data_IF_311854593123
#
_entry.id   IF_311854593123
#
_cell.length_a   1.000
_cell.length_b   1.000
_cell.length_c   1.000
_cell.angle_alpha   90.00
_cell.angle_beta   90.00
_cell.angle_gamma   90.00
#
_symmetry.space_group_name_H-M   'P 1'
#
loop_
_entity.id
_entity.type
_entity.pdbx_description
1 polymer ?
#
# COMPACT_ATOMS: atom_id res chain seq x y z
N UNK A 1 -1.60 -2.26 -13.29
CA UNK A 1 -0.91 -3.77 -13.50
C UNK A 1 -0.84 -3.92 -11.58
N UNK A 2 -0.07 -3.97 -10.92
CA UNK A 2 0.60 -4.12 -9.45
C UNK A 2 -1.03 -4.19 -8.63
N UNK A 3 -2.24 -3.20 -9.18
CA UNK A 3 -3.53 -3.31 -7.97
C UNK A 3 -4.16 -4.93 -8.74
N UNK A 4 -3.93 -4.68 -10.11
CA UNK A 4 -4.55 -6.43 -10.67
C UNK A 4 -3.59 -7.87 -9.46
N UNK A 5 -2.24 -7.25 -10.10
CA UNK A 5 -1.68 -8.73 -9.24
C UNK A 5 -1.75 -8.94 -7.87
N UNK A 6 -2.24 -7.77 -7.05
CA UNK A 6 -2.47 -7.68 -5.53
C UNK A 6 -3.74 -8.31 -5.64
N UNK A 7 -4.49 -8.21 -6.04
CA UNK A 7 -6.23 -7.79 -5.85
C UNK A 7 -6.16 -9.98 -6.15
N UNK A 8 -5.44 -10.49 -7.26
CA UNK A 8 -5.38 -11.85 -7.38
C UNK A 8 -4.91 -12.35 -6.26
N UNK A 9 -3.31 -11.72 -5.59
CA UNK A 9 -2.67 -12.38 -4.42
C UNK A 9 -3.74 -12.24 -3.37
N UNK A 10 -4.29 -11.47 -3.06
CA UNK A 10 -5.69 -11.11 -2.08
C UNK A 10 -6.53 -12.23 -2.45
N UNK A 11 -7.33 -12.49 -3.27
CA UNK A 11 -8.34 -13.30 -3.49
C UNK A 11 -7.58 -15.07 -3.22
N UNK A 12 -6.28 -15.37 -3.87
CA UNK A 12 -5.68 -16.52 -3.69
C UNK A 12 -5.15 -16.81 -2.07
N UNK A 13 -5.27 -15.79 -1.13
CA UNK A 13 -4.84 -15.77 0.08
C UNK A 13 -5.47 -15.30 1.36
N UNK A 14 -7.24 -15.05 0.17
CA UNK A 14 -8.09 -14.83 1.36
C UNK A 14 -8.45 -15.05 2.87
N UNK A 15 -8.25 -16.53 2.44
CA UNK A 15 -8.66 -17.56 3.65
C UNK A 15 -7.36 -18.00 4.44
N UNK A 16 -6.47 -17.60 3.86
CA UNK A 16 -4.89 -18.25 4.77
C UNK A 16 -4.67 -17.20 6.46
N UNK A 17 -4.73 -17.89 7.47
CA UNK A 17 -4.82 -17.22 8.69
C UNK A 17 -3.23 -16.74 8.58
N UNK A 18 -3.33 -15.63 9.31
CA UNK A 18 -1.79 -15.20 10.04
C UNK A 18 -1.63 -13.92 10.65
N UNK A 19 -0.67 -14.17 11.80
CA UNK A 19 -0.79 -13.06 13.03
C UNK A 19 -1.32 -11.82 12.62
N UNK A 20 -2.02 -10.65 13.31
CA UNK A 20 -2.18 -9.85 13.17
C UNK A 20 -1.41 -8.99 14.30
N UNK A 21 -0.82 -8.06 14.02
CA UNK A 21 0.31 -6.86 14.27
C UNK A 21 -0.08 -5.36 14.30
N UNK A 22 0.20 -4.76 15.67
CA UNK A 22 -0.32 -3.63 16.25
C UNK A 22 1.26 -3.64 16.93
N UNK A 23 1.15 -1.98 16.86
CA UNK A 23 2.53 -1.71 17.48
C UNK A 23 3.63 -2.69 16.65
N UNK A 24 3.77 -3.86 16.04
CA UNK A 24 4.18 -4.57 15.80
C UNK A 24 4.66 -5.67 16.86
N UNK A 25 3.53 -5.84 17.58
CA UNK A 25 3.12 -7.01 18.69
C UNK A 25 1.89 -8.02 17.92
N UNK A 26 2.26 -9.13 18.46
CA UNK A 26 1.14 -10.09 18.34
C UNK A 26 -0.45 -9.54 18.62
N UNK A 27 -0.72 -9.36 17.72
CA UNK A 27 -2.45 -9.32 17.64
C UNK A 27 -3.45 -10.07 17.15
N UNK A 28 -4.87 -10.34 17.60
CA UNK A 28 -5.89 -10.78 16.92
C UNK A 28 -5.56 -11.64 14.98
N UNK A 29 -6.19 -12.74 15.07
CA UNK A 29 -5.80 -13.16 13.80
C UNK A 29 -6.39 -12.37 12.64
N UNK A 30 -5.83 -12.25 11.10
CA UNK A 30 -6.09 -11.93 10.06
C UNK A 30 -6.05 -12.81 9.04
N UNK A 31 -6.05 -12.63 7.80
CA UNK A 31 -5.63 -13.01 7.04
C UNK A 31 -4.88 -12.53 5.93
N UNK A 32 -3.43 -13.31 5.14
CA UNK A 32 -2.66 -12.56 4.01
C UNK A 32 -3.86 -11.78 3.71
N UNK A 33 -4.68 -12.56 2.53
CA UNK A 33 -5.48 -11.44 1.99
C UNK A 33 -5.93 -10.76 1.97
N UNK A 34 -6.40 -10.48 3.27
CA UNK A 34 -7.19 -9.57 4.15
C UNK A 34 -5.97 -8.15 4.22
N UNK A 35 -4.96 -8.63 4.60
CA UNK A 35 -3.94 -7.77 5.00
C UNK A 35 -3.26 -6.81 3.29
N UNK A 36 -3.26 -7.49 2.59
CA UNK A 36 -2.75 -7.21 1.11
C UNK A 36 -4.39 -6.13 1.08
N UNK A 37 -5.37 -6.25 1.25
CA UNK A 37 -6.36 -5.50 0.80
C UNK A 37 -5.89 -4.08 1.64
N UNK A 38 -5.54 -3.77 3.02
CA UNK A 38 -5.30 -2.62 2.97
C UNK A 38 -4.14 -2.25 2.07
N UNK A 39 -2.95 -2.57 1.13
CA UNK A 39 -2.47 -1.98 0.31
C UNK A 39 -3.52 -1.48 -0.78
N UNK A 40 -3.75 -2.79 -1.35
CA UNK A 40 -4.71 -2.39 -2.63
C UNK A 40 -5.68 -0.75 -2.22
N UNK A 41 -6.50 -0.99 -0.77
CA UNK A 41 -7.13 0.43 -0.57
C UNK A 41 -6.59 1.53 -1.23
N UNK A 42 -5.18 1.97 -0.56
CA UNK A 42 -4.22 3.06 -0.57
C UNK A 42 -3.99 3.27 -1.85
N UNK A 43 -3.40 2.17 -2.82
CA UNK A 43 -3.59 1.95 -4.04
C UNK A 43 -4.77 2.56 -4.89
N UNK A 44 -5.80 2.27 -4.82
CA UNK A 44 -7.25 2.55 -5.60
C UNK A 44 -7.12 4.37 -5.32
N UNK A 45 -6.98 4.61 -4.08
CA UNK A 45 -7.17 6.17 -3.83
C UNK A 45 -6.09 6.94 -4.63
N UNK A 46 -4.64 6.22 -4.96
CA UNK A 46 -3.92 6.52 -5.65
C UNK A 46 -4.37 6.69 -7.37
N UNK A 47 -4.51 5.89 -7.50
CA UNK A 47 -5.71 5.32 -9.22
C UNK A 47 -6.88 6.58 -8.93
N UNK A 48 -7.25 6.52 -8.50
CA UNK A 48 -9.15 8.02 -8.24
C UNK A 48 -8.33 9.44 -8.46
N UNK A 49 -6.81 9.62 -7.62
CA UNK A 49 -6.46 10.82 -8.01
C UNK A 49 -5.36 10.72 -9.17
N UNK A 50 -4.94 10.22 -9.78
CA UNK A 50 -3.97 10.37 -10.93
C UNK A 50 -4.83 10.61 -11.84
N UNK A 51 -6.44 9.71 -11.68
CA UNK A 51 -7.16 9.68 -13.25
C UNK A 51 -7.85 11.31 -12.25
N UNK A 52 -7.99 11.57 -11.33
CA UNK A 52 -8.71 12.83 -11.26
C UNK A 52 -7.94 14.22 -11.72
N UNK A 53 -7.12 14.02 -11.51
CA UNK A 53 -5.33 15.06 -12.09
C UNK A 53 -5.16 14.74 -13.58
N UNK A 54 -5.28 13.80 -13.71
CA UNK A 54 -5.48 13.58 -15.60
C UNK A 54 -6.75 14.25 -16.22
N UNK A 55 -7.71 13.91 -15.62
CA UNK A 55 -9.23 14.56 -16.20
C UNK A 55 -9.13 16.16 -15.89
N UNK A 56 -8.73 16.63 -15.10
CA UNK A 56 -9.06 17.75 -14.70
C UNK A 56 -7.80 19.00 -15.28
N UNK A 57 -6.61 18.54 -16.07
CA UNK A 57 -5.71 19.05 -16.67
C UNK A 57 -6.09 20.00 -17.74
N UNK A 58 -5.78 21.14 -17.93
CA UNK A 58 -5.91 22.22 -19.11
C UNK A 58 -4.72 22.30 -20.01
N UNK A 59 -5.39 22.81 -20.99
CA UNK A 59 -3.58 23.43 -21.85
C UNK A 59 -4.27 25.14 -21.60
N UNK A 60 -2.77 25.30 -21.54
CA UNK A 60 -2.70 27.17 -21.34
C UNK A 60 -2.96 27.52 -22.77
N UNK A 61 -3.42 27.07 -23.58
CA UNK A 61 -3.59 27.36 -25.10
C UNK A 61 -2.57 29.10 -25.36
N UNK A 62 -3.28 29.70 -26.69
CA UNK A 62 -2.47 31.10 -27.23
C UNK A 62 -3.10 31.94 -26.22
N UNK A 63 -2.59 32.33 -25.16
CA UNK A 63 -2.60 33.98 -24.43
C UNK A 63 -1.56 34.98 -24.39
N UNK A 64 -0.46 35.07 -24.98
CA UNK A 64 0.18 36.18 -24.98
C UNK A 64 1.09 36.28 -24.29
N UNK A 65 2.10 37.11 -23.55
CA UNK A 65 3.15 37.54 -22.46
C UNK A 65 2.34 38.07 -21.25
N UNK A 66 1.18 38.40 -21.15
CA UNK A 66 0.38 38.67 -19.99
C UNK A 66 -1.09 37.89 -19.78
N UNK A 67 -1.49 37.24 -20.53
CA UNK A 67 -2.46 36.64 -20.62
C UNK A 67 -3.85 37.16 -21.38
N UNK A 68 -3.48 38.31 -21.95
CA UNK A 68 -4.30 38.80 -22.67
C UNK A 68 -4.51 39.25 -23.42
N UNK A 69 -3.65 37.97 -24.68
CA UNK A 69 -3.77 38.20 -25.98
C UNK A 69 -3.67 38.78 -27.18
N UNK A 70 -3.40 40.32 -26.42
CA UNK A 70 -3.06 41.31 -27.27
C UNK A 70 -2.47 41.60 -28.47
N UNK A 71 -1.39 40.97 -28.57
CA UNK A 71 -0.33 39.98 -29.99
C UNK A 71 -1.39 39.43 -30.91
N UNK A 72 -2.32 39.00 -30.73
CA UNK A 72 -2.96 37.82 -31.59
C UNK A 72 -4.36 38.73 -32.07
N UNK A 73 -5.21 39.53 -31.30
CA UNK A 73 -6.17 40.53 -31.18
C UNK A 73 -5.65 41.37 -32.72
N UNK A 74 -4.47 42.11 -32.62
CA UNK A 74 -3.90 43.09 -33.04
C UNK A 74 -3.39 42.43 -34.68
N UNK A 75 -2.76 40.92 -34.60
CA UNK A 75 -2.88 40.35 -35.89
C UNK A 75 -4.33 39.80 -36.57
N UNK A 76 -5.32 39.71 -35.32
CA UNK A 76 -6.52 40.32 -36.39
C UNK A 76 -7.51 41.35 -36.66
N UNK A 77 -6.60 42.25 -36.43
CA UNK A 77 -7.24 43.40 -36.68
C UNK A 77 -8.53 43.80 -35.91
N UNK A 78 -8.66 43.19 -34.34
CA UNK A 78 -9.54 43.55 -33.37
C UNK A 78 -10.56 42.29 -33.22
N UNK A 79 -10.55 41.15 -34.43
CA UNK A 79 -11.58 40.65 -34.40
C UNK A 79 -11.12 39.63 -33.24
N UNK A 80 -11.94 39.52 -32.27
CA UNK A 80 -12.25 39.10 -31.04
C UNK A 80 -12.64 37.08 -31.60
N UNK A 81 -13.71 37.03 -32.16
CA UNK A 81 -14.09 35.69 -32.45
C UNK A 81 -12.78 35.17 -33.07
N UNK A 82 -12.38 35.35 -34.09
CA UNK A 82 -10.98 34.60 -34.59
C UNK A 82 -9.42 34.05 -33.03
N UNK A 83 -9.51 35.79 -33.13
CA UNK A 83 -8.94 35.07 -31.37
C UNK A 83 -9.30 33.60 -30.61
N UNK A 84 -10.55 33.75 -30.10
CA UNK A 84 -11.13 32.37 -29.64
C UNK A 84 -11.04 31.11 -29.97
N UNK A 85 -11.39 31.49 -31.60
CA UNK A 85 -11.42 30.28 -32.95
C UNK A 85 -9.83 29.82 -32.44
N UNK A 86 -8.76 30.83 -32.49
CA UNK A 86 -7.54 30.10 -32.60
C UNK A 86 -7.04 29.48 -31.52
N UNK A 87 -7.60 29.87 -30.15
CA UNK A 87 -6.59 29.50 -29.04
C UNK A 87 -8.01 27.77 -28.90
N UNK A 88 -9.20 28.03 -29.55
CA UNK A 88 -9.68 26.35 -29.22
C UNK A 88 -9.35 25.77 -30.27
N UNK A 89 -8.82 25.98 -31.50
CA UNK A 89 -8.11 24.74 -32.39
C UNK A 89 -6.94 24.44 -32.34
N UNK A 90 -6.04 25.42 -31.42
CA UNK A 90 -4.28 24.91 -30.98
C UNK A 90 -5.14 23.94 -29.97
N UNK A 91 -5.96 24.48 -29.10
CA UNK A 91 -6.09 23.91 -28.18
C UNK A 91 -6.30 22.08 -28.21
N UNK A 92 -7.19 21.99 -29.44
CA UNK A 92 -7.86 20.54 -29.65
C UNK A 92 -6.98 19.78 -30.62
N UNK A 93 -5.81 20.41 -31.62
CA UNK A 93 -4.57 19.96 -32.01
C UNK A 93 -3.59 19.72 -30.87
N UNK A 94 -3.65 20.21 -29.63
CA UNK A 94 -2.47 19.39 -28.91
C UNK A 94 -3.67 18.32 -27.67
N UNK A 95 -4.66 17.94 -28.52
CA UNK A 95 -5.36 16.89 -27.96
C UNK A 95 -6.05 17.21 -25.99
N UNK A 96 -6.17 18.37 -25.82
CA UNK A 96 -6.98 19.21 -24.59
C UNK A 96 -8.22 18.83 -25.18
N UNK A 97 -9.09 18.47 -24.01
CA UNK A 97 -10.56 18.92 -24.13
C UNK A 97 -11.08 20.47 -23.72
N UNK A 98 -9.81 21.15 -23.07
CA UNK A 98 -10.10 21.99 -22.40
C UNK A 98 -9.12 23.17 -22.36
N UNK A 99 -8.97 24.73 -22.53
CA UNK A 99 -7.89 25.35 -21.97
C UNK A 99 -8.43 26.20 -20.89
N UNK A 100 -7.54 26.97 -20.43
CA UNK A 100 -7.52 27.83 -19.43
C UNK A 100 -8.31 29.23 -19.98
N UNK A 101 -8.99 29.91 -19.39
CA UNK A 101 -9.65 31.24 -19.97
C UNK A 101 -8.36 32.59 -19.47
N UNK A 102 -8.47 32.32 -18.51
CA UNK A 102 -7.50 33.17 -17.57
C UNK A 102 -6.30 32.70 -17.03
N UNK A 103 -5.37 33.48 -17.49
CA UNK A 103 -3.67 33.09 -17.20
C UNK A 103 -3.16 34.42 -16.79
N UNK A 104 -1.88 34.43 -16.37
CA UNK A 104 -0.75 35.49 -16.60
C UNK A 104 -0.04 34.92 -18.14
N UNK A 105 1.33 35.23 -17.76
CA UNK A 105 2.18 34.77 -18.08
C UNK A 105 2.00 32.96 -18.98
N UNK A 106 1.78 32.29 -17.37
CA UNK A 106 2.11 31.06 -17.96
C UNK A 106 0.64 30.37 -17.03
N UNK A 107 0.53 29.43 -17.36
CA UNK A 107 -0.56 28.13 -16.64
C UNK A 107 -0.51 28.14 -15.12
N UNK A 108 -1.37 28.87 -14.41
CA UNK A 108 -1.18 28.86 -12.65
C UNK A 108 -0.02 27.87 -12.64
N UNK A 109 0.96 27.75 -11.25
CA UNK A 109 1.56 27.28 -11.01
C UNK A 109 1.05 25.98 -9.66
N UNK A 110 0.14 26.26 -9.56
CA UNK A 110 -1.05 25.64 -8.08
C UNK A 110 -1.17 23.97 -8.91
N UNK A 111 -1.32 24.14 -10.89
CA UNK A 111 -1.30 22.82 -11.45
C UNK A 111 -0.06 21.83 -11.08
N UNK A 112 1.23 22.40 -10.83
CA UNK A 112 2.70 21.72 -10.50
C UNK A 112 2.40 21.19 -9.01
N UNK A 113 1.49 21.67 -8.06
CA UNK A 113 1.10 21.44 -6.71
C UNK A 113 0.20 20.06 -7.32
N UNK A 114 -0.65 20.33 -7.27
CA UNK A 114 -1.85 19.29 -8.13
C UNK A 114 -1.07 18.29 -8.12
N UNK A 115 -0.81 18.80 -9.58
CA UNK A 115 0.33 17.48 -10.03
C UNK A 115 1.30 16.10 -9.31
N UNK A 116 2.13 17.27 -8.50
CA UNK A 116 2.78 16.33 -7.85
C UNK A 116 2.28 15.61 -6.19
N UNK A 117 1.66 16.47 -5.76
CA UNK A 117 0.48 16.11 -4.27
C UNK A 117 0.07 14.65 -4.64
N UNK A 118 -0.38 14.28 -5.65
CA UNK A 118 -1.04 13.29 -5.83
C UNK A 118 0.14 11.78 -6.81
N UNK A 119 1.50 12.25 -6.84
CA UNK A 119 2.85 11.48 -6.69
C UNK A 119 3.07 11.17 -5.01
N UNK A 120 3.36 12.32 -4.46
CA UNK A 120 3.23 11.96 -3.15
C UNK A 120 3.19 11.32 -2.05
N UNK A 121 1.73 11.01 -2.78
CA UNK A 121 0.50 10.40 -1.86
C UNK A 121 0.97 9.32 -2.56
N UNK A 122 0.81 8.54 -3.52
CA UNK A 122 1.29 7.32 -4.32
C UNK A 122 2.84 6.93 -3.84
N UNK A 123 3.82 7.64 -3.50
CA UNK A 123 5.05 7.26 -3.06
C UNK A 123 4.38 6.41 -1.51
N UNK A 124 4.15 7.75 -0.17
CA UNK A 124 3.57 7.43 1.27
C UNK A 124 3.02 5.13 0.95
N UNK A 125 1.99 5.62 0.02
CA UNK A 125 1.12 4.25 -0.01
C UNK A 125 2.89 3.27 -0.71
N UNK A 126 3.04 3.23 -1.50
CA UNK A 126 4.56 2.43 -2.20
C UNK A 126 5.56 2.14 -1.01
N UNK A 127 5.65 2.92 -0.04
CA UNK A 127 6.55 2.87 1.48
C UNK A 127 6.18 1.89 2.19
N UNK A 128 4.78 2.34 2.52
CA UNK A 128 4.47 1.34 3.17
C UNK A 128 3.88 0.16 2.89
N UNK A 129 3.78 -0.94 1.83
CA UNK A 129 3.31 -1.17 1.27
C UNK A 129 4.77 -1.94 1.50
N UNK A 130 5.92 -1.59 0.79
CA UNK A 130 7.30 -2.25 0.74
C UNK A 130 8.24 -2.61 1.73
N UNK A 131 7.56 -1.29 3.01
CA UNK A 131 8.45 -1.58 4.51
C UNK A 131 7.53 -2.77 5.08
N UNK A 132 6.11 -3.28 4.73
CA UNK A 132 5.63 -4.59 5.45
C UNK A 132 6.26 -5.59 5.07
N UNK A 133 6.00 -5.32 3.31
CA UNK A 133 6.78 -6.57 2.61
C UNK A 133 7.98 -6.80 3.46
N UNK A 134 8.59 -6.12 3.86
CA UNK A 134 10.36 -6.17 4.02
C UNK A 134 10.56 -6.42 6.00
N UNK A 135 9.31 -6.71 6.58
CA UNK A 135 9.10 -6.77 7.84
C UNK A 135 8.58 -8.30 7.66
N UNK A 136 7.88 -8.44 7.13
CA UNK A 136 7.38 -10.29 6.20
C UNK A 136 8.40 -10.88 6.21
N UNK A 137 9.59 -10.29 5.21
CA UNK A 137 10.39 -11.61 5.08
C UNK A 137 11.75 -11.39 6.20
N UNK A 138 11.46 -10.60 7.29
CA UNK A 138 12.19 -10.60 8.30
C UNK A 138 11.25 -12.14 9.20
N UNK A 139 10.45 -11.81 9.31
CA UNK A 139 9.40 -13.05 9.66
C UNK A 139 9.60 -14.04 8.66
N UNK A 140 9.88 -14.04 7.79
CA UNK A 140 9.98 -15.34 6.86
C UNK A 140 8.78 -15.96 6.26
N UNK A 141 7.93 -14.91 6.27
CA UNK A 141 6.29 -15.27 6.10
C UNK A 141 5.58 -14.99 4.53
N UNK A 142 6.73 -13.96 4.16
CA UNK A 142 6.39 -13.61 2.62
C UNK A 142 8.17 -12.99 2.23
N UNK A 143 8.10 -13.57 1.03
CA UNK A 143 9.53 -12.79 0.63
C UNK A 143 9.12 -12.33 -0.81
N UNK A 144 10.00 -10.94 -1.25
CA UNK A 144 9.77 -11.05 -2.72
C UNK A 144 10.52 -12.10 -3.36
N UNK A 145 10.36 -11.85 -5.30
CA UNK A 145 10.42 -12.65 -5.69
C UNK A 145 12.01 -12.80 -6.02
N UNK A 146 13.00 -13.79 -6.47
CA UNK A 146 14.00 -14.42 -6.16
C UNK A 146 14.41 -14.52 -7.41
N UNK A 147 15.18 -14.32 -8.27
CA UNK A 147 16.08 -14.56 -9.69
C UNK A 147 16.94 -15.62 -9.39
N UNK A 148 16.55 -16.65 -10.29
CA UNK A 148 17.60 -18.17 -10.27
C UNK A 148 18.77 -17.77 -10.34
N UNK A 149 19.51 -16.62 -10.65
CA UNK A 149 20.78 -16.08 -10.81
C UNK A 149 21.43 -14.64 -9.77
N UNK A 150 20.28 -14.79 -9.21
CA UNK A 150 20.32 -13.97 -8.45
C UNK A 150 21.14 -13.49 -7.03
N UNK A 151 22.20 -13.10 -6.65
CA UNK A 151 23.60 -13.25 -5.71
C UNK A 151 22.41 -12.19 -4.67
N UNK A 152 22.09 -12.83 -3.19
CA UNK A 152 21.44 -12.02 -1.69
C UNK A 152 22.69 -11.11 -1.23
N UNK A 153 24.01 -11.88 -1.36
CA UNK A 153 24.72 -11.48 -0.41
C UNK A 153 26.16 -12.01 -1.20
N UNK A 154 27.03 -11.29 -0.99
CA UNK A 154 28.65 -11.39 -1.77
C UNK A 154 29.53 -12.60 -0.54
N UNK A 155 28.71 -12.77 0.69
CA UNK A 155 29.70 -13.45 2.11
C UNK A 155 28.75 -14.21 2.47
N UNK A 156 27.86 -14.23 2.42
CA UNK A 156 26.57 -14.94 3.07
C UNK A 156 25.40 -15.89 2.33
N UNK A 157 26.16 -17.06 2.05
CA UNK A 157 25.00 -17.76 0.75
C UNK A 157 23.83 -18.39 0.77
N UNK A 158 23.07 -17.86 1.99
CA UNK A 158 22.23 -18.43 2.63
C UNK A 158 21.01 -17.11 2.57
N UNK A 159 21.89 -15.70 2.51
CA UNK A 159 20.89 -14.73 2.83
C UNK A 159 20.34 -14.21 1.80
N UNK A 160 18.98 -13.93 1.94
CA UNK A 160 18.15 -13.58 0.81
C UNK A 160 17.49 -11.99 1.88
N UNK A 161 17.79 -10.91 0.45
CA UNK A 161 17.38 -9.59 0.98
C UNK A 161 16.79 -9.00 0.30
N UNK A 162 15.31 -8.12 0.75
CA UNK A 162 14.18 -7.81 0.25
C UNK A 162 14.76 -6.69 -0.61
N UNK A 163 15.61 -6.48 -1.50
CA UNK A 163 16.17 -5.22 -2.01
C UNK A 163 15.63 -4.39 -3.21
N UNK A 164 14.36 -5.33 -3.59
CA UNK A 164 13.43 -4.53 -4.67
C UNK A 164 12.60 -3.81 -3.83
N UNK A 165 12.49 -3.99 -2.75
CA UNK A 165 11.58 -2.95 -1.62
C UNK A 165 12.25 -2.15 -0.89
N UNK A 166 13.34 -2.28 -0.60
CA UNK A 166 13.75 -0.90 -0.24
C UNK A 166 14.23 -0.37 -0.74
N UNK A 167 14.69 -0.85 -2.22
CA UNK A 167 14.83 0.49 -3.29
C UNK A 167 13.77 1.24 -3.74
N UNK A 168 12.70 0.48 -3.44
CA UNK A 168 10.71 0.90 -3.70
C UNK A 168 10.49 2.15 -2.40
N UNK A 169 11.15 2.17 -1.21
CA UNK A 169 11.02 2.79 -0.43
C UNK A 169 11.95 3.61 -0.02
N UNK A 170 13.20 3.70 -1.00
CA UNK A 170 14.34 4.74 -0.71
C UNK A 170 13.65 5.67 -1.99
N UNK A 171 13.01 5.26 -2.90
CA UNK A 171 12.87 6.13 -3.89
C UNK A 171 11.39 7.20 -3.51
N UNK A 172 10.63 6.09 -3.28
CA UNK A 172 9.18 6.88 -2.56
C UNK A 172 9.70 7.85 -1.89
N UNK A 173 10.85 7.98 -0.98
CA UNK A 173 11.31 8.94 -0.30
C UNK A 173 11.37 10.02 -0.48
N UNK A 174 12.31 10.06 -1.50
CA UNK A 174 12.28 11.12 -2.62
C UNK A 174 11.12 11.38 -3.10
N UNK A 175 10.77 10.99 -3.72
CA UNK A 175 8.94 11.08 -4.53
C UNK A 175 8.44 11.92 -3.63
N UNK A 176 8.12 11.65 -2.06
CA UNK A 176 7.28 12.45 -0.97
C UNK A 176 8.39 13.72 -0.66
N UNK A 177 9.24 14.07 -0.89
CA UNK A 177 10.52 14.84 -0.66
C UNK A 177 10.17 16.04 -1.68
N UNK A 178 9.74 15.47 -3.28
CA UNK A 178 9.71 16.86 -4.00
C UNK A 178 8.47 17.11 -4.20
N UNK A 179 7.55 17.27 -3.50
CA UNK A 179 6.27 17.98 -3.19
C UNK A 179 6.40 19.06 -2.76
N UNK A 180 7.67 19.60 -1.98
CA UNK A 180 7.65 20.71 -1.50
C UNK A 180 7.92 21.91 -2.48
N UNK A 181 8.62 21.55 -3.74
CA UNK A 181 9.10 22.16 -4.66
C UNK A 181 8.17 22.72 -5.22
N UNK A 182 6.87 22.34 -5.45
CA UNK A 182 6.03 22.96 -6.53
C UNK A 182 5.07 24.42 -5.37
N UNK A 183 5.18 23.60 -4.06
CA UNK A 183 4.71 24.05 -3.37
C UNK A 183 4.92 25.96 -2.81
N UNK A 184 6.54 25.91 -2.93
CA UNK A 184 7.23 26.95 -2.57
C UNK A 184 7.06 27.59 -3.98
N UNK A 185 7.30 27.18 -4.88
CA UNK A 185 7.31 27.89 -6.29
C UNK A 185 6.49 28.42 -6.31
N UNK A 186 5.19 28.13 -6.14
CA UNK A 186 3.25 28.44 -6.95
C UNK A 186 3.65 29.94 -5.37
N UNK A 187 3.65 29.75 -4.37
CA UNK A 187 3.30 30.64 -3.38
C UNK A 187 4.33 32.04 -3.35
N UNK A 188 5.74 31.94 -4.27
CA UNK A 188 6.20 33.07 -4.70
C UNK A 188 6.12 33.46 -5.72
N UNK A 189 5.68 33.26 -6.85
CA UNK A 189 5.00 33.23 -8.16
C UNK A 189 4.30 34.92 -7.84
N UNK A 190 5.48 36.06 -8.28
CA UNK A 190 5.16 37.93 -8.19
C UNK A 190 3.96 37.83 -9.76
N UNK A 191 3.16 38.81 -9.51
CA UNK A 191 1.87 38.63 -10.51
C UNK A 191 1.43 38.32 -11.51
N UNK A 192 1.65 38.38 -12.60
CA UNK A 192 1.15 37.68 -13.85
C UNK A 192 2.72 36.27 -14.34
N UNK A 193 3.64 36.50 -13.63
CA UNK A 193 5.02 35.41 -13.52
C UNK A 193 5.97 36.42 -13.06
N UNK A 194 6.57 35.12 -12.39
CA UNK A 194 8.81 35.52 -12.40
C UNK A 194 9.06 34.31 -12.68
N UNK A 195 10.31 33.90 -13.10
CA UNK A 195 10.85 33.08 -13.86
C UNK A 195 11.96 32.09 -12.75
N UNK A 196 11.86 32.75 -11.85
CA UNK A 196 12.22 31.61 -10.66
C UNK A 196 11.75 30.18 -10.67
N UNK A 197 10.86 29.68 -11.23
CA UNK A 197 10.35 28.55 -11.34
C UNK A 197 11.09 27.89 -12.60
N UNK A 198 11.54 28.61 -13.77
CA UNK A 198 11.93 27.60 -14.14
C UNK A 198 13.19 26.56 -14.51
N UNK A 199 14.18 27.00 -13.48
CA UNK A 199 15.05 25.78 -12.97
C UNK A 199 14.62 24.51 -12.50
N UNK A 200 13.76 24.82 -11.48
CA UNK A 200 12.56 24.21 -10.44
C UNK A 200 12.26 23.63 -11.23
N UNK A 201 11.16 23.55 -11.98
CA UNK A 201 10.59 22.51 -12.91
C UNK A 201 10.63 21.84 -13.53
N UNK A 202 12.13 22.46 -14.05
CA UNK A 202 13.06 21.40 -14.83
C UNK A 202 13.62 20.15 -14.21
N UNK A 203 14.00 20.03 -13.13
CA UNK A 203 14.46 18.81 -11.95
C UNK A 203 12.84 18.76 -11.38
N UNK A 204 12.30 19.12 -10.66
CA UNK A 204 11.45 18.68 -9.92
C UNK A 204 9.87 17.81 -10.53
N UNK A 205 9.66 18.46 -11.63
CA UNK A 205 8.51 17.52 -12.38
C UNK A 205 8.86 16.10 -13.45
N UNK A 206 9.99 16.20 -13.61
CA UNK A 206 10.56 14.96 -14.42
C UNK A 206 11.11 14.05 -13.46
N UNK A 207 11.76 14.44 -12.68
CA UNK A 207 12.23 13.57 -11.35
C UNK A 207 10.86 12.83 -11.08
N UNK A 208 10.31 13.78 -10.10
CA UNK A 208 8.93 13.01 -10.07
C UNK A 208 8.30 11.93 -10.73
N UNK A 209 7.78 12.25 -12.38
CA UNK A 209 7.46 11.23 -13.18
C UNK A 209 8.27 10.18 -12.94
N UNK A 210 9.55 10.29 -13.66
CA UNK A 210 10.73 8.95 -13.82
C UNK A 210 10.50 8.31 -12.16
N UNK A 211 10.94 8.85 -11.27
CA UNK A 211 10.54 8.00 -9.90
C UNK A 211 9.53 7.25 -9.68
N UNK A 212 8.40 7.78 -9.89
CA UNK A 212 6.93 7.11 -9.74
C UNK A 212 6.85 5.78 -10.87
N UNK A 213 6.80 6.30 -12.05
CA UNK A 213 7.58 5.04 -13.10
C UNK A 213 8.20 3.97 -12.71
N UNK A 214 9.75 4.21 -11.77
CA UNK A 214 10.40 3.18 -11.73
C UNK A 214 9.98 2.48 -10.55
N UNK A 215 9.31 2.94 -9.21
CA UNK A 215 8.57 2.31 -7.85
C UNK A 215 7.57 1.68 -8.41
N UNK A 216 6.61 2.10 -9.32
CA UNK A 216 5.28 1.69 -9.68
C UNK A 216 5.96 -0.10 -10.65
N UNK A 217 6.87 0.48 -11.59
CA UNK A 217 7.21 -0.86 -12.03
C UNK A 217 8.50 -1.82 -11.45
N UNK A 218 9.04 -1.57 -10.14
CA UNK A 218 9.36 -2.45 -9.02
C UNK A 218 8.25 -3.10 -8.66
N UNK A 219 7.20 -2.19 -8.41
CA UNK A 219 6.29 -3.18 -7.62
C UNK A 219 5.05 -3.72 -7.87
N UNK A 220 5.61 -3.37 -9.40
CA UNK A 220 4.65 -4.48 -10.12
C UNK A 220 5.12 -5.85 -9.98
N UNK A 221 6.83 -5.84 -10.33
CA UNK A 221 7.93 -6.57 -10.37
C UNK A 221 7.39 -7.71 -8.94
N UNK A 222 7.78 -6.62 -7.91
CA UNK A 222 7.32 -7.41 -6.29
C UNK A 222 6.02 -8.21 -6.51
N UNK A 223 4.75 -7.85 -6.94
CA UNK A 223 3.60 -8.11 -6.42
C UNK A 223 3.76 -9.13 -7.12
N UNK A 224 3.81 -9.57 -8.39
CA UNK A 224 4.03 -10.32 -9.87
C UNK A 224 4.51 -12.16 -9.05
N UNK A 225 5.28 -11.58 -7.88
CA UNK A 225 6.27 -12.72 -7.70
C UNK A 225 7.12 -13.08 -6.04
N UNK A 226 5.70 -12.55 -5.46
CA UNK A 226 5.44 -12.67 -4.04
C UNK A 226 5.27 -14.29 -3.76
N UNK A 227 6.45 -14.38 -3.02
CA UNK A 227 6.73 -16.00 -2.07
C UNK A 227 5.71 -15.96 -0.82
N UNK A 228 4.97 -16.97 -0.53
CA UNK A 228 4.29 -16.86 0.99
C UNK A 228 4.49 -18.69 1.30
N UNK A 229 4.77 -18.42 2.76
CA UNK A 229 5.08 -19.43 3.44
C UNK A 229 4.21 -20.13 4.80
N UNK A 230 3.30 -20.71 3.93
CA UNK A 230 2.33 -21.35 4.62
C UNK A 230 2.64 -22.19 6.28
N UNK A 231 3.75 -22.69 5.93
CA UNK A 231 3.98 -23.30 7.41
C UNK A 231 5.01 -22.61 8.33
N UNK A 232 5.44 -21.58 7.92
CA UNK A 232 6.21 -20.83 8.97
C UNK A 232 5.21 -19.44 9.21
N UNK A 233 3.97 -19.26 9.03
CA UNK A 233 2.94 -18.61 9.48
C UNK A 233 1.98 -19.34 10.27
N UNK A 234 1.78 -20.62 10.20
CA UNK A 234 1.21 -21.79 11.03
C UNK A 234 1.85 -21.50 12.49
N UNK A 235 3.76 -22.08 12.23
CA UNK A 235 4.40 -22.24 13.61
C UNK A 235 4.25 -20.90 13.98
N UNK A 236 4.34 -19.73 13.69
CA UNK A 236 4.10 -18.06 14.42
C UNK A 236 2.96 -18.47 15.03
N UNK A 237 1.44 -18.88 14.28
CA UNK A 237 0.18 -18.83 15.17
C UNK A 237 0.20 -19.65 16.25
N UNK A 238 0.97 -20.82 15.96
CA UNK A 238 0.90 -21.72 17.24
C UNK A 238 1.82 -21.02 18.13
N UNK A 239 2.60 -20.62 17.95
CA UNK A 239 3.42 -19.59 19.47
C UNK A 239 2.74 -18.78 20.15
N UNK A 240 1.80 -17.90 19.47
CA UNK A 240 1.00 -16.73 19.87
C UNK A 240 -0.54 -16.79 20.44
N UNK A 241 -0.86 -17.80 19.60
CA UNK A 241 -2.55 -18.24 19.60
C UNK A 241 -3.55 -18.73 20.72
N UNK A 242 -2.35 -19.47 21.79
CA UNK A 242 -2.57 -20.29 23.20
C UNK A 242 -2.83 -19.00 24.30
N UNK A 243 -2.34 -17.44 23.89
CA UNK A 243 -2.69 -16.65 24.77
C UNK A 243 -3.49 -15.66 24.07
N UNK A 244 -3.63 -15.78 23.09
CA UNK A 244 -5.07 -15.03 22.41
C UNK A 244 -6.26 -15.81 22.55
N UNK A 245 -6.12 -16.86 22.87
CA UNK A 245 -7.68 -17.61 23.09
C UNK A 245 -7.56 -18.10 24.60
N UNK A 246 -7.42 -17.36 25.15
CA UNK A 246 -7.53 -17.56 26.64
C UNK A 246 -9.29 -17.54 27.39
N UNK A 247 -9.52 -16.30 26.07
CA UNK A 247 -11.02 -15.96 26.36
C UNK A 247 -12.30 -16.72 26.00
N UNK A 248 -11.43 -18.27 25.09
CA UNK A 248 -12.16 -19.04 24.17
C UNK A 248 -12.53 -20.16 24.88
N UNK A 249 -10.99 -20.86 25.62
CA UNK A 249 -11.21 -21.67 26.89
C UNK A 249 -11.63 -21.37 28.08
N UNK A 250 -11.77 -19.84 28.46
CA UNK A 250 -12.57 -19.61 29.37
C UNK A 250 -14.32 -20.32 29.26
N UNK A 251 -14.73 -20.06 27.96
CA UNK A 251 -15.70 -19.76 27.33
C UNK A 251 -16.37 -21.56 27.90
N UNK A 252 -15.40 -22.31 26.98
CA UNK A 252 -15.50 -23.79 27.37
C UNK A 252 -15.56 -24.31 28.24
N UNK A 253 -14.73 -24.03 29.51
CA UNK A 253 -14.75 -24.51 30.82
C UNK A 253 -15.66 -24.24 31.57
N UNK A 254 -16.52 -22.86 31.33
CA UNK A 254 -18.00 -22.64 31.66
C UNK A 254 -19.08 -23.44 31.14
N UNK A 255 -18.82 -23.39 30.02
CA UNK A 255 -19.93 -24.42 29.19
C UNK A 255 -19.97 -25.56 29.22
N UNK A 256 -19.20 -26.31 30.11
CA UNK A 256 -18.88 -27.39 30.79
C UNK A 256 -19.19 -27.72 32.42
N UNK A 257 -19.79 -26.29 32.86
CA UNK A 257 -19.88 -25.99 34.47
C UNK A 257 -19.02 -25.42 35.20
N UNK A 258 -18.08 -25.25 34.65
CA UNK A 258 -16.86 -24.39 35.46
C UNK A 258 -17.37 -23.17 35.66
N UNK A 259 -16.79 -22.71 37.08
CA UNK A 259 -16.65 -21.34 37.28
C UNK A 259 -16.02 -20.12 36.60
N UNK A 260 -16.69 -19.24 35.93
CA UNK A 260 -15.47 -18.13 35.41
C UNK A 260 -14.73 -17.56 35.76
N UNK A 261 -14.59 -16.98 37.03
CA UNK A 261 -14.10 -16.49 37.69
C UNK A 261 -12.59 -17.57 38.43
N UNK A 262 -12.94 -18.82 38.37
CA UNK A 262 -12.02 -19.50 39.00
C UNK A 262 -10.77 -20.16 37.64
N UNK A 263 -11.47 -20.43 36.62
CA UNK A 263 -10.77 -20.35 35.30
C UNK A 263 -9.95 -19.40 35.05
N UNK A 264 -10.02 -18.22 34.93
CA UNK A 264 -9.81 -16.80 34.74
C UNK A 264 -8.75 -16.73 35.46
N UNK A 265 -8.35 -16.92 36.82
CA UNK A 265 -7.41 -17.42 37.38
C UNK A 265 -6.57 -17.99 37.33
N UNK A 266 -6.83 -19.00 37.25
CA UNK A 266 -5.67 -20.09 36.78
C UNK A 266 -5.42 -20.36 35.43
N UNK A 267 -6.13 -19.66 34.61
CA UNK A 267 -5.36 -19.11 32.91
C UNK A 267 -4.51 -18.35 33.37
N UNK A 268 -4.59 -17.19 33.89
CA UNK A 268 -4.05 -15.92 34.06
C UNK A 268 -2.97 -16.63 34.51
N UNK A 269 -2.60 -17.13 35.53
CA UNK A 269 -1.17 -17.60 36.73
C UNK A 269 -0.55 -18.87 35.16
N UNK A 270 -1.09 -19.57 34.35
CA UNK A 270 -0.41 -20.66 33.50
C UNK A 270 0.09 -19.58 32.67
N UNK A 271 -0.50 -18.71 32.64
CA UNK A 271 -0.24 -17.46 31.08
C UNK A 271 0.69 -16.70 31.28
N UNK A 272 1.10 -16.46 32.58
CA UNK A 272 2.17 -15.48 33.38
C UNK A 272 3.63 -16.43 33.37
N UNK A 273 3.26 -17.78 33.95
CA UNK A 273 4.52 -18.88 33.92
C UNK A 273 4.76 -19.21 32.25
N UNK A 274 4.03 -19.50 31.38
CA UNK A 274 4.27 -19.56 30.03
C UNK A 274 4.88 -18.55 29.26
N UNK A 275 4.40 -16.88 29.57
CA UNK A 275 5.42 -16.13 29.25
C UNK A 275 6.43 -15.89 30.28
N UNK A 276 6.96 -15.94 30.70
CA UNK A 276 8.15 -15.93 31.60
C UNK A 276 8.87 -16.59 31.14
N UNK A 277 8.93 -18.21 30.70
CA UNK A 277 9.90 -19.36 29.90
C UNK A 277 9.89 -18.73 28.72
N UNK A 278 9.09 -18.38 27.53
CA UNK A 278 9.75 -17.32 26.43
C UNK A 278 10.41 -16.24 26.50
N UNK A 279 10.01 -15.44 28.22
CA UNK A 279 10.81 -14.28 27.99
C UNK A 279 12.07 -14.27 28.59
N UNK A 280 12.30 -15.27 29.52
CA UNK A 280 13.24 -14.89 30.66
C UNK A 280 14.36 -16.46 30.48
N UNK A 281 13.39 -17.26 29.76
CA UNK A 281 14.33 -18.67 29.22
C UNK A 281 14.60 -18.69 27.59
N UNK A 282 14.07 -18.00 27.39
CA UNK A 282 13.86 -18.42 25.45
C UNK A 282 13.62 -19.91 24.99
N UNK A 283 12.54 -20.43 25.77
CA UNK A 283 11.73 -21.54 25.41
C UNK A 283 10.70 -21.58 24.54
N UNK A 284 10.05 -21.96 23.89
CA UNK A 284 8.85 -22.31 23.60
C UNK A 284 7.33 -21.67 24.20
N UNK A 285 6.59 -21.24 23.25
CA UNK A 285 5.23 -21.47 24.76
C UNK A 285 4.63 -22.50 24.92
N UNK A 286 4.51 -22.90 26.19
CA UNK A 286 4.42 -24.34 26.69
C UNK A 286 2.44 -23.70 27.34
N UNK A 287 2.20 -22.92 27.31
CA UNK A 287 0.73 -22.58 27.87
C UNK A 287 0.09 -23.81 27.61
N UNK A 288 -0.40 -24.62 26.37
CA UNK A 288 -0.99 -25.62 25.85
C UNK A 288 -1.12 -26.77 26.83
N UNK A 289 0.15 -26.87 26.85
CA UNK A 289 0.74 -28.18 27.51
C UNK A 289 0.43 -27.83 29.22
N UNK A 290 0.50 -26.72 29.66
CA UNK A 290 0.42 -26.80 31.07
C UNK A 290 -1.34 -26.79 31.22
N UNK A 291 -2.15 -25.75 30.31
CA UNK A 291 -3.82 -26.10 30.59
C UNK A 291 -3.80 -27.74 30.45
N UNK A 292 -3.23 -28.57 29.92
CA UNK A 292 -3.44 -30.25 29.36
C UNK A 292 -3.09 -30.74 30.32
N UNK A 293 -2.10 -30.17 31.44
CA UNK A 293 -1.32 -31.12 32.97
C UNK A 293 -2.43 -30.61 34.05
N UNK A 294 -2.68 -29.27 34.16
CA UNK A 294 -4.06 -29.06 35.50
C UNK A 294 -5.13 -29.57 35.18
N UNK A 295 -5.29 -30.52 36.07
CA UNK A 295 -6.92 -31.44 36.19
C UNK A 295 -8.24 -30.64 36.32
N UNK A 296 -7.91 -28.99 36.33
CA UNK A 296 -8.99 -28.44 36.56
C UNK A 296 -9.38 -28.30 35.07
N UNK A 297 -8.89 -28.29 33.94
CA UNK A 297 -9.08 -28.38 32.58
C UNK A 297 -9.60 -29.10 32.00
N UNK A 298 -9.67 -30.65 32.91
CA UNK A 298 -10.25 -32.06 32.47
C UNK A 298 -10.98 -31.98 31.42
N UNK A 299 -12.73 -31.21 31.73
CA UNK A 299 -13.41 -31.39 30.49
C UNK A 299 -13.67 -30.73 29.50
N UNK A 300 -12.07 -29.93 29.27
CA UNK A 300 -12.32 -29.05 28.09
C UNK A 300 -10.81 -29.95 27.34
N UNK A 301 -10.27 -30.94 27.79
CA UNK A 301 -9.26 -31.42 26.79
C UNK A 301 -9.20 -31.71 25.15
N UNK A 302 -10.46 -32.68 25.64
CA UNK A 302 -10.90 -33.07 23.86
C UNK A 302 -11.73 -32.10 23.53
N UNK A 303 -11.34 -31.33 23.25
CA UNK A 303 -11.86 -29.50 22.74
C UNK A 303 -10.67 -28.84 22.62
N UNK A 304 -9.33 -28.86 22.80
CA UNK A 304 -8.49 -28.11 22.76
C UNK A 304 -8.08 -27.20 21.23
N UNK A 305 -7.57 -28.81 20.47
CA UNK A 305 -7.57 -27.89 19.19
C UNK A 305 -8.62 -27.94 18.15
N UNK A 306 -10.04 -28.12 18.63
CA UNK A 306 -10.94 -27.00 18.27
C UNK A 306 -11.00 -25.77 18.42
N UNK A 307 -11.00 -25.58 19.59
CA UNK A 307 -10.78 -24.11 20.21
C UNK A 307 -9.65 -23.23 20.34
N UNK A 308 -8.58 -24.00 19.53
CA UNK A 308 -7.38 -23.46 18.76
C UNK A 308 -7.13 -23.52 17.03
N UNK A 309 -8.41 -23.63 16.67
CA UNK A 309 -8.48 -24.13 14.61
C UNK A 309 -8.12 -22.22 14.94
N UNK A 310 -7.20 -21.97 14.31
CA UNK A 310 -6.90 -20.57 13.35
C UNK A 310 -7.83 -19.53 12.32
N UNK A 311 -8.69 -20.77 11.72
CA UNK A 311 -9.57 -20.75 10.55
C UNK A 311 -10.88 -19.91 11.68
N UNK A 312 -10.88 -19.82 13.29
CA UNK A 312 -11.97 -19.57 13.73
C UNK A 312 -11.58 -18.38 14.36
N UNK A 313 -10.59 -17.71 14.43
CA UNK A 313 -10.19 -16.80 14.58
C UNK A 313 -9.75 -15.52 13.68
N UNK A 314 -10.19 -15.95 12.58
CA UNK A 314 -10.12 -14.95 11.48
C UNK A 314 -11.33 -14.21 11.23
N UNK A 315 -12.40 -13.81 12.03
CA UNK A 315 -13.44 -13.11 11.88
C UNK A 315 -14.19 -13.06 10.48
N UNK A 316 -14.17 -12.15 10.29
CA UNK A 316 -14.79 -11.52 8.05
C UNK A 316 -14.33 -11.41 7.71
N UNK A 317 -12.44 -11.78 8.06
CA UNK A 317 -11.69 -11.49 6.69
C UNK A 317 -11.90 -11.75 5.41
N UNK A 318 -12.30 -13.31 5.07
CA UNK A 318 -12.25 -13.43 3.65
C UNK A 318 -13.71 -12.90 3.12
N UNK A 319 -14.79 -12.60 4.02
CA UNK A 319 -15.65 -12.02 3.17
C UNK A 319 -15.68 -10.54 3.28
N UNK A 320 -14.75 -9.74 4.19
CA UNK A 320 -14.36 -8.71 3.36
C UNK A 320 -13.41 -8.37 2.85
N UNK A 321 -12.25 -9.56 1.80
CA UNK A 321 -11.72 -9.55 0.83
C UNK A 321 -12.71 -9.73 0.06
N UNK A 322 -13.29 -10.37 -0.70
CA UNK A 322 -14.40 -10.60 -1.73
C UNK A 322 -15.33 -9.66 -2.15
N UNK A 323 -16.00 -9.28 -0.89
CA UNK A 323 -16.72 -7.95 -0.95
C UNK A 323 -16.38 -6.67 -1.69
N UNK A 324 -14.77 -6.38 -1.46
CA UNK A 324 -13.47 -5.00 -1.26
C UNK A 324 -13.16 -5.18 -3.08
N UNK A 325 -12.87 -6.70 -2.81
CA UNK A 325 -12.52 -7.02 -4.54
C UNK A 325 -13.81 -6.31 -5.47
N UNK A 326 -14.91 -6.78 -5.06
CA UNK A 326 -15.84 -6.93 -5.74
C UNK A 326 -16.56 -5.48 -6.08
N UNK A 327 -16.61 -4.58 -4.85
CA UNK A 327 -17.25 -3.52 -5.14
C UNK A 327 -16.40 -2.37 -5.35
N UNK A 328 -15.20 -2.43 -4.88
CA UNK A 328 -14.21 -1.20 -4.90
C UNK A 328 -13.44 -1.42 -5.59
N UNK A 329 -12.29 -2.48 -6.04
CA UNK A 329 -10.96 -2.78 -7.11
C UNK A 329 -11.15 -3.03 -8.41
N UNK A 330 -12.29 -4.13 -8.30
CA UNK A 330 -12.24 -4.66 -10.20
C UNK A 330 -13.39 -3.78 -11.16
N UNK A 331 -14.43 -2.80 -10.73
CA UNK A 331 -14.69 -1.49 -11.27
C UNK A 331 -13.58 -0.51 -11.63
N UNK A 332 -12.41 -0.22 -10.97
CA UNK A 332 -11.44 0.72 -11.25
C UNK A 332 -10.83 -0.05 -12.57
N UNK A 333 -10.66 -1.01 -12.17
CA UNK A 333 -9.70 -1.79 -13.23
C UNK A 333 -10.28 -2.00 -14.68
N UNK A 334 -11.55 -2.00 -14.43
CA UNK A 334 -12.33 -2.56 -16.10
C UNK A 334 -12.02 -1.82 -17.19
N UNK A 335 -11.71 -0.14 -17.11
CA UNK A 335 -11.18 0.24 -18.18
C UNK A 335 -9.83 0.10 -18.84
N UNK A 336 -9.35 -0.50 -17.83
CA UNK A 336 -7.40 -1.27 -17.99
C UNK A 336 -7.08 -2.64 -18.54
N UNK A 337 -8.12 -3.03 -18.86
CA UNK A 337 -8.66 -4.65 -18.88
C UNK A 337 -7.73 -5.50 -20.11
N UNK A 338 -7.74 -4.55 -20.92
CA UNK A 338 -7.24 -4.46 -22.16
C UNK A 338 -5.16 -4.91 -21.92
N UNK A 339 -4.61 -4.06 -21.28
CA UNK A 339 -3.95 -4.02 -20.42
C UNK A 339 -2.88 -4.84 -19.71
N UNK A 340 -3.82 -5.58 -18.85
CA UNK A 340 -3.68 -6.51 -17.90
C UNK A 340 -2.68 -7.56 -18.34
N UNK A 341 -2.03 -7.66 -18.90
CA UNK A 341 -1.12 -9.19 -19.91
C UNK A 341 0.70 -8.82 -19.95
N UNK A 342 0.75 -7.75 -19.50
CA UNK A 342 2.34 -6.81 -19.58
C UNK A 342 2.77 -7.50 -18.21
N UNK A 343 4.01 -8.17 -18.32
CA UNK A 343 4.63 -8.36 -17.35
C UNK A 343 5.73 -7.27 -17.02
N UNK A 344 6.63 -7.42 -16.32
CA UNK A 344 7.37 -6.32 -16.33
C UNK A 344 9.03 -7.21 -15.72
N UNK A 345 9.70 -7.31 -16.92
CA UNK A 345 11.47 -7.34 -16.22
C UNK A 345 12.03 -6.01 -15.96
N UNK A 346 12.94 -6.36 -15.01
CA UNK A 346 13.77 -5.45 -14.33
C UNK A 346 15.23 -5.82 -14.62
N UNK A 347 15.65 -5.40 -15.73
CA UNK A 347 16.91 -4.81 -16.00
C UNK A 347 17.57 -4.10 -15.11
N UNK A 348 18.19 -4.50 -13.94
CA UNK A 348 18.97 -3.86 -13.10
C UNK A 348 20.15 -4.07 -12.55
#
# INVERSE_FOLDING_TARGET
LAVNRLANFAEKYADLPTLGFTHYQPAQLTTVGKRACLWLQDLVMDMRNLQRAREDLRFRGVKGTTGTQASFLQLFQGDHEKVEELDRKVTEMAGFKKSYLVTGQTYSRKVDIDSLCVLASLAATVHKICTDIRLLANLKEIEEPFEKEQIGSSAMPYKRNPMRAERCCSLARHLMALVSDPLQTAAVQWLERTLDDSANRRISLPESFLTADIILSTLQNITEGLVVYPKVIERHIRHELPFMATENIIMAMVKAGGNRQDCHEKIRVLSQQAAAVVKQEGGDNDLLARVQADPYFAPIIGQLDSILDPKTFIGRAPQQVTRFLSEEVRPVLEPYKSKMDVKIELEL
#
